data_IF_228571723870
#
_entry.id   IF_228571723870
#
_cell.length_a   1.000
_cell.length_b   1.000
_cell.length_c   1.000
_cell.angle_alpha   90.00
_cell.angle_beta   90.00
_cell.angle_gamma   90.00
#
_symmetry.space_group_name_H-M   'P 1'
#
loop_
_entity.id
_entity.type
_entity.pdbx_description
1 polymer ?
#
# COMPACT_ATOMS: atom_id res chain seq x y z
N UNK A 1 29.22 2.80 5.40
CA UNK A 1 28.09 2.62 6.15
C UNK A 1 27.32 1.95 5.00
N UNK A 2 26.76 1.02 6.07
CA UNK A 2 25.80 0.24 4.90
C UNK A 2 24.47 1.70 4.96
N UNK A 3 24.13 1.37 3.57
CA UNK A 3 22.84 1.99 3.11
C UNK A 3 21.85 0.87 2.29
N UNK A 4 20.43 1.79 2.66
CA UNK A 4 19.63 0.83 1.92
C UNK A 4 18.83 1.39 1.37
N UNK A 5 18.37 1.78 -0.12
CA UNK A 5 17.90 2.70 -1.26
C UNK A 5 16.51 1.81 -1.50
N UNK A 6 15.29 2.43 -0.82
CA UNK A 6 13.86 2.35 -0.89
C UNK A 6 13.10 1.70 -2.27
N UNK A 7 12.93 0.54 -2.24
CA UNK A 7 12.74 0.65 -3.87
C UNK A 7 11.08 0.96 -4.73
N UNK A 8 10.83 1.59 -3.83
CA UNK A 8 9.06 2.27 -3.66
C UNK A 8 9.29 3.70 -4.39
N UNK A 9 9.85 4.64 -3.13
CA UNK A 9 10.39 5.73 -3.14
C UNK A 9 11.45 6.37 -3.65
N UNK A 10 12.37 5.21 -3.59
CA UNK A 10 13.76 6.07 -3.53
C UNK A 10 14.70 6.39 -2.24
N UNK A 11 13.88 7.10 -1.39
CA UNK A 11 14.22 7.21 -0.23
C UNK A 11 15.76 6.32 0.58
N UNK A 12 16.92 7.17 0.67
CA UNK A 12 18.04 6.58 1.41
C UNK A 12 18.07 6.16 2.77
N UNK A 13 17.86 4.86 2.91
CA UNK A 13 17.47 4.41 4.51
C UNK A 13 18.53 4.03 5.27
N UNK A 14 18.56 3.90 6.67
CA UNK A 14 19.92 2.96 7.48
C UNK A 14 19.75 1.49 7.38
N UNK A 15 21.19 0.44 6.72
CA UNK A 15 20.91 -0.84 6.66
C UNK A 15 20.19 -1.66 7.68
N UNK A 16 19.83 -1.27 8.87
CA UNK A 16 19.21 -1.93 10.12
C UNK A 16 17.45 -1.66 9.66
N UNK A 17 17.33 -0.63 8.69
CA UNK A 17 16.03 0.00 8.88
C UNK A 17 15.07 -1.49 8.09
N UNK A 18 13.84 -1.57 8.78
CA UNK A 18 13.05 -2.70 8.17
C UNK A 18 12.10 -1.96 7.50
N UNK A 19 11.56 -0.73 7.52
CA UNK A 19 10.77 0.23 6.71
C UNK A 19 11.38 1.19 6.63
N UNK A 20 11.25 1.79 5.30
CA UNK A 20 11.25 3.27 4.44
C UNK A 20 10.65 4.44 5.90
N UNK A 21 11.57 5.18 5.65
CA UNK A 21 11.32 6.48 6.68
C UNK A 21 10.50 7.29 6.01
N UNK A 22 10.08 7.65 4.58
CA UNK A 22 9.82 7.80 3.35
C UNK A 22 7.86 7.38 3.25
N UNK A 23 8.15 6.47 2.92
CA UNK A 23 7.06 5.50 2.17
C UNK A 23 6.35 4.17 3.43
N UNK A 24 7.04 3.89 4.02
CA UNK A 24 6.50 3.14 4.96
C UNK A 24 6.70 1.55 4.49
N UNK A 25 7.42 1.62 3.10
CA UNK A 25 7.59 0.25 2.37
C UNK A 25 8.24 -0.83 3.06
N UNK A 26 8.31 -2.17 3.23
CA UNK A 26 9.17 -3.25 3.90
C UNK A 26 10.57 -3.16 3.07
N UNK A 27 11.70 -2.87 3.71
CA UNK A 27 12.69 -2.89 3.23
C UNK A 27 13.70 -4.41 3.74
N UNK A 28 12.96 -4.98 3.72
CA UNK A 28 13.10 -6.91 4.26
C UNK A 28 14.11 -7.51 2.95
N UNK A 29 13.95 -6.86 2.06
CA UNK A 29 14.32 -7.22 0.69
C UNK A 29 15.04 -6.72 -0.16
N UNK A 30 15.63 -5.47 0.48
CA UNK A 30 15.78 -4.06 -0.20
C UNK A 30 17.65 -4.77 -0.43
N UNK A 31 18.09 -5.32 -1.57
CA UNK A 31 19.10 -5.40 -1.84
C UNK A 31 20.13 -4.28 -1.12
N UNK A 32 21.08 -4.60 0.29
CA UNK A 32 21.94 -3.80 0.63
C UNK A 32 23.23 -3.21 -0.79
N UNK A 33 22.66 -2.37 -1.03
CA UNK A 33 24.30 -1.74 -1.84
C UNK A 33 25.05 -1.24 -1.03
N UNK A 34 26.43 -2.25 -0.95
CA UNK A 34 27.27 -1.22 -0.70
C UNK A 34 27.80 0.05 -1.62
N UNK A 35 27.52 0.99 -1.27
CA UNK A 35 27.80 2.52 -1.61
C UNK A 35 29.12 2.51 -1.46
N UNK A 36 30.45 2.04 -2.01
CA UNK A 36 31.84 2.64 -1.77
C UNK A 36 31.66 3.46 -2.78
N UNK A 37 32.36 5.13 -2.28
CA UNK A 37 32.46 6.16 -2.44
C UNK A 37 33.37 6.21 -3.77
N UNK A 38 33.96 5.34 -4.75
CA UNK A 38 34.85 5.30 -5.61
C UNK A 38 33.47 5.61 -7.31
N UNK A 39 32.17 5.48 -6.97
CA UNK A 39 31.43 5.44 -7.88
C UNK A 39 30.83 6.37 -8.70
N UNK A 40 31.35 7.64 -7.59
CA UNK A 40 31.05 9.09 -7.77
C UNK A 40 31.32 9.62 -9.06
N UNK A 41 31.22 9.05 -9.96
CA UNK A 41 31.63 10.19 -11.61
C UNK A 41 30.26 10.84 -12.32
N UNK A 42 29.62 11.77 -11.41
CA UNK A 42 29.43 12.81 -12.08
C UNK A 42 29.48 12.41 -13.51
N UNK A 43 29.24 11.69 -14.64
CA UNK A 43 29.78 12.26 -16.06
C UNK A 43 28.55 11.35 -17.07
N UNK A 44 27.96 11.74 -17.51
CA UNK A 44 27.46 11.59 -18.77
C UNK A 44 26.93 10.16 -19.35
N UNK A 45 25.90 9.95 -19.22
CA UNK A 45 25.34 8.70 -20.75
C UNK A 45 25.60 7.60 -20.73
N UNK A 46 24.91 6.56 -20.77
CA UNK A 46 25.28 5.09 -21.10
C UNK A 46 23.45 4.77 -20.96
N UNK A 47 22.73 5.07 -21.83
CA UNK A 47 21.44 4.31 -22.12
C UNK A 47 21.97 2.25 -21.38
N UNK A 48 21.31 2.19 -19.97
CA UNK A 48 21.01 0.57 -20.14
C UNK A 48 19.45 0.92 -19.87
N UNK A 49 18.57 -0.27 -20.80
CA UNK A 49 17.54 -0.69 -21.12
C UNK A 49 16.69 -0.46 -19.51
N UNK A 50 16.06 0.60 -19.31
CA UNK A 50 14.94 0.18 -17.82
C UNK A 50 14.05 0.71 -18.86
N UNK A 51 13.72 -0.95 -18.53
CA UNK A 51 12.38 -1.39 -18.98
C UNK A 51 11.69 -0.87 -17.52
N UNK A 52 10.90 0.28 -17.17
CA UNK A 52 9.62 0.78 -16.50
C UNK A 52 9.56 -0.26 -15.65
N UNK A 53 9.93 -0.02 -14.88
CA UNK A 53 9.56 -0.83 -13.20
C UNK A 53 7.99 0.02 -13.03
N UNK A 54 7.00 -0.75 -13.71
CA UNK A 54 5.53 -0.65 -13.61
C UNK A 54 5.63 -0.54 -12.03
N UNK A 55 5.07 0.68 -11.66
CA UNK A 55 4.31 0.90 -10.45
C UNK A 55 3.68 -0.27 -9.94
N UNK A 56 3.66 -1.46 -9.17
CA UNK A 56 3.21 -2.37 -8.49
C UNK A 56 2.62 -1.63 -7.13
N UNK A 57 1.74 -0.32 -7.54
CA UNK A 57 1.39 0.09 -6.14
C UNK A 57 -0.07 -0.39 -6.06
N UNK A 58 -0.25 -1.42 -5.30
CA UNK A 58 -1.55 -1.78 -4.57
C UNK A 58 -2.43 -0.31 -3.91
N UNK A 59 -1.72 1.13 -3.92
CA UNK A 59 -1.98 1.51 -3.15
C UNK A 59 -3.45 2.54 -3.42
N UNK A 60 -4.30 2.23 -2.50
CA UNK A 60 -5.76 2.65 -3.39
C UNK A 60 -5.50 4.24 -3.14
N UNK A 61 -6.22 4.99 -3.68
CA UNK A 61 -5.71 6.65 -3.73
C UNK A 61 -6.89 7.65 -2.15
N UNK A 62 -6.17 8.14 -2.11
CA UNK A 62 -6.87 9.01 -0.59
C UNK A 62 -8.38 9.34 -0.94
N UNK A 63 -8.28 9.70 -2.00
CA UNK A 63 -10.09 10.09 -2.89
C UNK A 63 -11.09 8.86 -3.02
N UNK A 64 -10.35 7.76 -3.18
CA UNK A 64 -11.49 6.78 -3.21
C UNK A 64 -11.70 6.52 -1.40
N UNK A 65 -11.03 6.53 -0.53
CA UNK A 65 -10.73 6.67 1.08
C UNK A 65 -12.13 7.03 1.03
N UNK A 66 -11.35 8.57 1.17
CA UNK A 66 -12.69 9.64 1.03
C UNK A 66 -14.28 9.30 1.27
N UNK A 67 -14.21 9.07 -0.25
CA UNK A 67 -15.63 8.43 -0.77
C UNK A 67 -16.81 7.20 0.08
N UNK A 68 -15.62 6.25 0.50
CA UNK A 68 -16.00 5.42 0.47
C UNK A 68 -16.39 5.60 2.29
N UNK A 69 -15.56 6.15 3.22
CA UNK A 69 -16.24 6.63 4.05
C UNK A 69 -17.28 7.42 3.80
N UNK A 70 -17.76 8.15 3.37
CA UNK A 70 -18.76 9.36 3.47
C UNK A 70 -20.03 8.08 2.87
N UNK A 71 -19.55 7.25 1.81
CA UNK A 71 -21.15 6.03 2.04
C UNK A 71 -21.11 5.16 2.69
N UNK A 72 -20.17 4.80 3.69
CA UNK A 72 -20.12 4.09 4.59
C UNK A 72 -20.94 4.69 6.21
N UNK A 73 -21.24 5.93 5.91
CA UNK A 73 -22.39 6.53 7.26
C UNK A 73 -23.22 6.70 7.00
N UNK A 74 -24.44 5.70 5.72
CA UNK A 74 -25.29 5.91 5.79
C UNK A 74 -25.75 4.15 5.43
N UNK A 75 -26.84 3.77 6.75
CA UNK A 75 -26.87 2.36 6.72
C UNK A 75 -26.79 1.27 5.72
N UNK A 76 -27.43 1.46 5.05
CA UNK A 76 -28.58 0.46 4.23
C UNK A 76 -27.31 1.15 2.47
N UNK A 77 -26.65 1.98 2.40
CA UNK A 77 -25.97 2.73 1.33
C UNK A 77 -24.60 1.92 1.75
N UNK A 78 -23.81 2.33 2.70
CA UNK A 78 -22.84 1.35 3.66
C UNK A 78 -22.77 0.14 3.26
N UNK A 79 -23.68 -0.82 3.26
CA UNK A 79 -23.99 -2.06 3.39
C UNK A 79 -24.13 -2.53 1.92
N UNK A 80 -24.52 -2.04 1.18
CA UNK A 80 -24.21 -2.02 0.04
C UNK A 80 -23.01 -1.80 -0.93
N UNK A 81 -22.52 -1.01 -0.47
CA UNK A 81 -20.72 -0.55 -0.88
C UNK A 81 -19.93 -1.18 -0.04
N UNK A 82 -20.15 -1.74 1.32
CA UNK A 82 -19.55 -2.81 1.69
C UNK A 82 -19.33 -4.28 0.80
N UNK A 83 -20.51 -4.67 0.25
CA UNK A 83 -20.64 -5.89 -0.59
C UNK A 83 -20.25 -5.67 -2.10
N UNK A 84 -20.32 -4.21 -2.71
CA UNK A 84 -19.32 -3.84 -4.06
C UNK A 84 -18.19 -4.40 -3.43
N UNK A 85 -18.01 -3.97 -2.90
CA UNK A 85 -15.96 -3.45 -2.23
C UNK A 85 -15.94 -5.11 -2.56
N UNK A 86 -15.94 -6.20 -1.55
CA UNK A 86 -15.62 -7.71 -1.05
C UNK A 86 -16.40 -8.45 -2.38
N UNK A 87 -16.65 -7.89 -3.31
CA UNK A 87 -17.05 -9.17 -4.40
C UNK A 87 -17.06 -8.72 -5.98
N UNK A 88 -17.15 -6.91 -6.33
CA UNK A 88 -17.48 -6.35 -7.54
C UNK A 88 -15.60 -5.81 -7.90
N UNK A 89 -14.97 -5.64 -6.61
CA UNK A 89 -13.82 -4.88 -6.68
C UNK A 89 -12.67 -5.43 -7.06
N UNK A 90 -11.77 -4.88 -7.94
CA UNK A 90 -10.51 -6.06 -8.71
C UNK A 90 -9.35 -6.06 -7.66
N UNK A 91 -9.60 -4.77 -7.06
CA UNK A 91 -8.22 -4.39 -5.75
C UNK A 91 -8.54 -5.06 -4.56
N UNK A 92 -7.67 -5.87 -4.19
CA UNK A 92 -7.43 -6.59 -3.18
C UNK A 92 -7.61 -6.01 -1.94
N UNK A 93 -7.14 -4.52 -1.99
CA UNK A 93 -6.85 -4.19 -0.55
C UNK A 93 -8.48 -3.52 0.07
N UNK A 94 -9.44 -3.22 -1.63
CA UNK A 94 -10.83 -2.74 -1.25
C UNK A 94 -11.20 -4.19 -0.91
N UNK A 95 -11.20 -4.57 -1.51
CA UNK A 95 -12.01 -6.64 -1.41
C UNK A 95 -11.86 -6.70 0.41
N UNK A 96 -10.68 -6.70 0.21
CA UNK A 96 -10.06 -7.37 1.77
C UNK A 96 -10.82 -6.48 3.17
N UNK A 97 -11.19 -4.79 2.47
CA UNK A 97 -11.89 -4.01 3.38
C UNK A 97 -13.47 -4.00 3.32
N UNK A 98 -13.78 -4.43 2.58
CA UNK A 98 -15.33 -4.80 2.06
C UNK A 98 -15.84 -6.04 2.78
N UNK A 99 -15.05 -7.37 2.90
CA UNK A 99 -15.44 -8.78 3.67
C UNK A 99 -15.13 -8.18 5.00
N UNK A 100 -14.09 -7.54 5.54
CA UNK A 100 -13.91 -7.16 7.06
C UNK A 100 -15.47 -6.09 7.39
N UNK A 101 -15.73 -5.89 6.49
CA UNK A 101 -16.62 -4.90 6.65
C UNK A 101 -18.05 -5.29 6.90
N UNK A 102 -18.51 -6.59 6.22
CA UNK A 102 -19.44 -7.41 5.96
C UNK A 102 -19.54 -8.01 7.08
N UNK A 103 -17.96 -8.75 7.66
CA UNK A 103 -17.92 -9.65 8.82
C UNK A 103 -18.47 -9.06 10.30
N UNK A 104 -17.58 -7.89 10.01
CA UNK A 104 -17.94 -6.78 11.29
C UNK A 104 -19.54 -6.34 11.77
N UNK A 105 -20.23 -6.09 10.74
CA UNK A 105 -21.87 -6.00 10.54
C UNK A 105 -22.70 -7.29 10.78
N UNK A 106 -21.86 -8.14 10.17
CA UNK A 106 -22.83 -9.28 10.81
C UNK A 106 -22.68 -10.09 12.07
N UNK A 107 -21.59 -9.89 13.10
CA UNK A 107 -20.87 -9.77 14.09
C UNK A 107 -21.87 -8.87 14.80
N UNK A 108 -21.92 -7.19 14.58
CA UNK A 108 -23.17 -6.45 15.28
C UNK A 108 -24.53 -6.41 15.03
N UNK A 109 -24.52 -6.99 14.12
CA UNK A 109 -26.35 -7.13 14.01
C UNK A 109 -26.70 -8.85 15.08
N UNK A 110 -25.92 -9.64 15.02
CA UNK A 110 -25.80 -11.11 16.04
C UNK A 110 -26.18 -10.31 17.27
N UNK A 111 -25.04 -9.60 18.13
CA UNK A 111 -25.16 -8.89 19.30
C UNK A 111 -26.20 -7.90 19.85
N UNK A 112 -27.05 -7.29 18.58
CA UNK A 112 -27.82 -6.71 18.38
C UNK A 112 -29.53 -7.20 18.81
N UNK A 113 -29.28 -8.91 18.40
CA UNK A 113 -30.31 -9.70 18.26
C UNK A 113 -30.37 -10.04 19.38
N UNK A 114 -29.15 -10.17 20.58
CA UNK A 114 -29.14 -10.90 22.09
C UNK A 114 -28.98 -10.03 22.69
N UNK A 115 -28.62 -8.33 22.60
CA UNK A 115 -29.45 -7.65 23.69
C UNK A 115 -30.57 -6.58 23.84
#
# INVERSE_FOLDING_TARGET
>A
MDKKICRDCGEINESSSMFCASCQSSLGNAHIRKIDTSDINIGSGHSRNSTVHRTGTNAVSIWVWIGILFLMEIPLIGLITAMVLAFLVDDETLNNFGRAVLIVSLIAFVILLFT
#
